data_IF_541578844607
#
_entry.id   IF_541578844607
#
_cell.length_a   1.000
_cell.length_b   1.000
_cell.length_c   1.000
_cell.angle_alpha   90.00
_cell.angle_beta   90.00
_cell.angle_gamma   90.00
#
_symmetry.space_group_name_H-M   'P 1'
#
loop_
_entity.id
_entity.type
_entity.pdbx_description
1 polymer ?
#
# COMPACT_ATOMS: atom_id res chain seq x y z
N UNK A 1 14.76 0.36 -8.04
CA UNK A 1 13.71 0.15 -7.46
C UNK A 1 13.43 0.75 -6.37
N UNK A 2 12.47 1.38 -6.48
CA UNK A 2 11.94 2.25 -5.12
C UNK A 2 10.95 1.86 -4.06
N UNK A 3 10.84 2.07 -2.88
CA UNK A 3 10.06 1.27 -2.12
C UNK A 3 9.74 2.71 -0.17
N UNK A 4 8.76 3.35 -0.86
CA UNK A 4 8.29 4.33 0.20
C UNK A 4 7.17 3.08 1.55
N UNK A 5 7.42 4.14 2.67
CA UNK A 5 6.70 3.47 3.88
C UNK A 5 5.80 5.25 3.80
N UNK A 6 4.66 5.33 4.46
CA UNK A 6 4.22 6.42 5.14
C UNK A 6 3.86 6.02 6.07
N UNK A 7 3.72 6.70 7.36
CA UNK A 7 3.65 6.53 8.59
C UNK A 7 3.42 7.83 9.72
N UNK A 8 2.39 7.68 9.96
CA UNK A 8 1.61 9.06 10.93
C UNK A 8 2.10 9.26 12.80
N UNK A 9 2.77 8.40 12.71
CA UNK A 9 3.45 8.79 14.32
C UNK A 9 4.71 8.67 14.40
N UNK A 10 5.42 10.04 14.60
CA UNK A 10 6.64 10.47 14.74
C UNK A 10 7.83 9.66 15.04
N UNK A 11 7.41 9.37 15.93
CA UNK A 11 8.56 7.58 16.45
C UNK A 11 8.67 6.86 15.70
N UNK A 12 7.42 6.18 15.30
CA UNK A 12 7.68 5.16 14.42
C UNK A 12 8.16 5.79 13.39
N UNK A 13 8.02 6.37 12.68
CA UNK A 13 8.73 7.01 11.19
C UNK A 13 9.91 7.29 11.64
N UNK A 14 10.37 8.04 12.72
CA UNK A 14 11.82 7.80 13.13
C UNK A 14 12.62 6.35 12.99
N UNK A 15 11.56 5.47 13.43
CA UNK A 15 12.47 4.25 13.70
C UNK A 15 12.63 3.31 12.30
N UNK A 16 11.09 3.83 12.09
CA UNK A 16 11.76 2.86 10.45
C UNK A 16 12.54 3.35 9.53
N UNK A 17 12.87 4.87 9.84
CA UNK A 17 14.01 5.37 9.02
C UNK A 17 15.32 4.90 9.39
N UNK A 18 15.52 4.73 10.17
CA UNK A 18 16.66 4.15 11.11
C UNK A 18 16.65 2.63 10.37
N UNK A 19 15.50 2.05 10.77
CA UNK A 19 15.73 0.47 10.21
C UNK A 19 16.18 0.48 8.57
N UNK A 20 15.79 1.72 7.55
CA UNK A 20 16.07 1.46 6.74
C UNK A 20 17.62 1.78 6.37
N UNK A 21 17.79 2.87 6.57
CA UNK A 21 19.28 2.81 6.84
C UNK A 21 20.22 1.98 7.01
N UNK A 22 20.02 1.46 8.22
CA UNK A 22 21.19 -0.16 8.79
C UNK A 22 20.50 -0.99 7.25
N UNK A 23 19.39 -1.18 6.93
CA UNK A 23 19.26 -2.46 5.47
C UNK A 23 20.23 -1.86 4.15
N UNK A 24 19.96 -0.49 3.82
CA UNK A 24 20.86 0.20 3.43
C UNK A 24 22.44 -0.18 3.07
N UNK A 25 22.38 -0.03 4.16
CA UNK A 25 24.11 -0.29 4.39
C UNK A 25 24.75 -1.59 4.91
N UNK A 26 23.77 -2.26 5.18
CA UNK A 26 23.95 -3.78 4.96
C UNK A 26 23.94 -4.51 3.28
N UNK A 27 22.89 -4.25 3.13
CA UNK A 27 22.62 -4.51 1.86
C UNK A 27 23.18 -3.48 0.31
N UNK A 28 24.00 -2.67 0.26
CA UNK A 28 24.60 -1.61 -0.35
C UNK A 28 24.35 -2.47 -2.16
N UNK A 29 24.70 -4.06 -2.37
CA UNK A 29 24.94 -3.99 -3.49
C UNK A 29 23.29 -4.15 -4.32
N UNK A 30 22.13 -4.01 -3.24
CA UNK A 30 21.22 -4.28 -3.48
C UNK A 30 20.29 -2.51 -4.09
N UNK A 31 20.62 -2.50 -5.67
CA UNK A 31 19.70 -0.97 -6.49
C UNK A 31 18.27 -0.97 -5.74
N UNK A 32 17.98 -0.75 -4.47
CA UNK A 32 16.94 -0.04 -3.74
C UNK A 32 16.27 0.92 -3.31
N UNK A 33 16.14 1.83 -3.32
CA UNK A 33 16.27 3.58 -2.32
C UNK A 33 14.73 3.47 -1.67
N UNK A 34 15.00 3.90 -0.56
CA UNK A 34 14.11 3.87 -0.02
C UNK A 34 13.70 4.94 1.09
N UNK A 35 12.45 5.51 0.80
CA UNK A 35 12.28 6.68 1.61
C UNK A 35 10.58 6.64 3.21
N UNK A 36 11.00 6.98 3.93
CA UNK A 36 10.38 7.08 4.92
C UNK A 36 9.41 8.34 4.86
N UNK A 37 8.03 8.55 5.19
CA UNK A 37 7.39 9.89 4.69
C UNK A 37 6.41 9.48 5.88
N UNK A 38 6.52 10.94 6.82
CA UNK A 38 6.24 10.95 8.03
C UNK A 38 4.71 11.85 7.79
N UNK A 39 3.41 11.04 7.22
CA UNK A 39 2.53 11.90 7.17
C UNK A 39 1.31 11.26 7.50
N UNK A 40 -0.20 11.44 7.20
CA UNK A 40 -1.23 11.17 7.29
C UNK A 40 -1.24 10.23 5.79
N UNK A 41 -1.50 9.09 6.15
CA UNK A 41 -1.78 7.77 3.98
C UNK A 41 -2.67 8.57 3.53
N UNK A 42 -4.39 9.04 4.62
CA UNK A 42 -5.22 9.55 3.42
C UNK A 42 -4.98 11.06 2.98
N UNK A 43 -3.82 11.71 3.07
CA UNK A 43 -3.49 12.99 2.38
C UNK A 43 -2.31 12.63 1.71
N UNK A 44 -1.59 11.47 1.87
CA UNK A 44 -0.59 11.72 0.86
C UNK A 44 -0.48 11.72 -0.75
N UNK A 45 -0.18 12.06 -1.29
CA UNK A 45 -0.42 12.69 -2.92
C UNK A 45 0.65 11.37 -3.97
N UNK A 46 -0.21 10.60 -3.86
CA UNK A 46 0.53 8.92 -4.89
C UNK A 46 1.39 9.83 -5.78
N UNK A 47 2.77 9.22 -5.97
CA UNK A 47 3.11 8.99 -7.71
C UNK A 47 2.91 8.32 -8.54
N UNK A 48 2.84 8.79 -9.82
CA UNK A 48 2.28 8.16 -11.03
C UNK A 48 3.18 7.10 -11.05
N UNK A 49 4.39 6.55 -10.78
CA UNK A 49 4.85 5.37 -10.43
C UNK A 49 4.74 4.16 -9.39
N UNK A 50 4.27 4.58 -8.91
CA UNK A 50 3.42 4.11 -7.04
C UNK A 50 2.46 2.93 -7.88
N UNK A 51 2.77 1.58 -7.81
CA UNK A 51 2.01 0.78 -8.72
C UNK A 51 1.59 -0.76 -7.67
N UNK A 52 2.26 -0.82 -6.74
CA UNK A 52 2.48 -2.02 -5.70
C UNK A 52 1.93 -1.34 -3.92
N UNK A 53 0.68 -1.30 -3.48
CA UNK A 53 0.57 -0.98 -2.18
C UNK A 53 0.12 -1.89 -1.31
N UNK A 54 0.92 -2.08 -0.47
CA UNK A 54 0.66 -2.82 0.90
C UNK A 54 0.18 -2.68 1.69
N UNK A 55 -1.31 -2.63 2.42
CA UNK A 55 -1.60 -2.56 3.52
C UNK A 55 -2.14 -3.40 4.72
N UNK A 56 -0.68 -3.02 6.18
CA UNK A 56 -1.36 -4.05 6.54
C UNK A 56 -2.10 -2.98 8.10
N UNK A 57 -3.60 -3.64 8.23
CA UNK A 57 -4.63 -3.12 8.84
C UNK A 57 -4.09 -1.99 9.10
N UNK A 58 -4.03 -0.63 8.51
CA UNK A 58 -3.57 0.63 8.55
C UNK A 58 -4.59 1.06 9.96
N UNK A 59 -5.38 1.11 9.54
CA UNK A 59 -6.74 2.12 9.84
C UNK A 59 -7.97 1.41 10.13
N UNK A 60 -8.73 2.53 10.25
CA UNK A 60 -10.17 1.82 10.35
C UNK A 60 -10.90 2.13 9.20
N UNK A 61 -11.97 1.42 8.56
CA UNK A 61 -12.75 1.59 7.64
C UNK A 61 -13.01 3.10 6.64
N UNK A 62 -13.23 4.16 7.38
CA UNK A 62 -13.09 5.38 7.21
C UNK A 62 -12.00 5.83 6.38
N UNK A 63 -10.66 5.71 7.01
CA UNK A 63 -9.65 6.31 6.40
C UNK A 63 -8.81 5.41 5.36
N UNK A 64 -9.25 4.14 5.64
CA UNK A 64 -8.79 2.98 4.57
C UNK A 64 -9.60 3.02 2.83
N UNK A 65 -11.36 3.89 3.33
CA UNK A 65 -12.02 4.05 1.77
C UNK A 65 -10.91 5.46 1.51
N UNK A 66 -10.47 6.40 2.13
CA UNK A 66 -9.76 7.52 1.53
C UNK A 66 -8.73 7.37 0.93
N UNK A 67 -7.65 6.32 1.50
CA UNK A 67 -6.67 5.80 0.97
C UNK A 67 -6.97 4.95 -0.53
N UNK A 68 -7.69 3.85 -0.63
CA UNK A 68 -8.56 3.37 -1.54
C UNK A 68 -9.18 4.51 -2.64
N UNK A 69 -9.76 5.28 -2.12
CA UNK A 69 -10.65 6.37 -2.98
C UNK A 69 -9.28 7.55 -4.12
N UNK A 70 -8.04 7.72 -3.05
CA UNK A 70 -6.80 8.49 -3.66
C UNK A 70 -5.96 7.46 -4.93
N UNK A 71 -6.01 5.68 -4.37
CA UNK A 71 -5.43 5.26 -5.69
C UNK A 71 -5.83 5.43 -6.64
N UNK A 72 -7.07 4.63 -6.25
CA UNK A 72 -8.55 5.07 -7.98
C UNK A 72 -8.16 6.19 -8.27
N UNK A 73 -7.98 7.03 -7.93
CA UNK A 73 -7.97 8.35 -8.59
C UNK A 73 -6.84 8.50 -9.22
N UNK A 74 -5.81 8.32 -8.29
CA UNK A 74 -4.45 8.39 -9.09
C UNK A 74 -4.18 7.42 -10.09
N UNK A 75 -4.87 6.22 -10.53
CA UNK A 75 -4.74 5.41 -11.62
C UNK A 75 -5.51 5.78 -12.88
N UNK A 76 -6.77 7.18 -12.21
CA UNK A 76 -7.92 7.28 -12.96
C UNK A 76 -7.01 8.53 -14.16
N UNK A 77 -6.19 9.23 -13.08
CA UNK A 77 -5.33 10.39 -13.59
C UNK A 77 -4.01 9.98 -14.60
N UNK A 78 -3.72 8.80 -14.14
CA UNK A 78 -2.51 7.92 -14.67
C UNK A 78 -2.52 6.56 -14.93
N UNK A 79 -3.36 6.29 -15.87
CA UNK A 79 -3.44 4.90 -16.37
C UNK A 79 -2.02 3.90 -16.01
N UNK A 80 -2.27 3.17 -15.33
CA UNK A 80 -1.12 2.04 -14.93
C UNK A 80 -1.50 0.73 -14.44
N UNK A 81 -0.91 -0.13 -14.54
CA UNK A 81 -1.20 -1.41 -13.65
C UNK A 81 -0.47 -1.27 -12.67
N UNK A 82 -1.61 -1.98 -11.58
CA UNK A 82 -1.30 -1.91 -10.26
C UNK A 82 -1.65 -3.14 -9.42
N UNK A 83 -1.52 -3.54 -7.76
CA UNK A 83 -1.29 -4.10 -7.06
C UNK A 83 -1.91 -3.85 -5.95
N UNK A 84 -3.15 -3.83 -4.90
CA UNK A 84 -3.24 -3.67 -3.76
C UNK A 84 -3.18 -5.31 -3.36
N UNK A 85 -1.87 -4.91 -2.00
CA UNK A 85 -1.96 -6.62 -0.67
C UNK A 85 -2.43 -5.59 0.30
N UNK A 86 -3.68 -6.04 0.62
CA UNK A 86 -4.29 -6.08 2.11
C UNK A 86 -4.08 -7.13 2.86
N UNK A 87 -3.44 -6.75 4.00
CA UNK A 87 -2.82 -7.97 5.17
C UNK A 87 -3.87 -7.44 6.55
N UNK A 88 -4.94 -8.63 6.48
CA UNK A 88 -5.41 -8.59 8.09
C UNK A 88 -6.37 -10.26 8.07
N UNK A 89 -5.51 -10.51 9.04
CA UNK A 89 -5.75 -11.66 9.95
C UNK A 89 -7.10 -12.16 10.79
N UNK A 90 -8.03 -11.05 11.01
CA UNK A 90 -9.15 -11.00 11.86
C UNK A 90 -10.51 -11.41 10.88
N UNK A 91 -10.64 -11.11 9.67
CA UNK A 91 -11.83 -10.82 8.91
C UNK A 91 -11.62 -11.85 7.99
N UNK A 92 -12.20 -12.34 7.45
CA UNK A 92 -12.78 -13.64 6.05
C UNK A 92 -12.53 -12.83 4.70
N UNK A 93 -13.16 -11.28 4.82
CA UNK A 93 -13.51 -11.07 3.93
C UNK A 93 -13.16 -9.48 3.92
N UNK A 94 -12.37 -8.45 3.17
CA UNK A 94 -12.42 -6.80 3.51
C UNK A 94 -13.38 -6.23 2.86
N UNK A 95 -14.73 -6.38 3.13
CA UNK A 95 -15.66 -6.11 1.86
C UNK A 95 -15.48 -4.98 1.75
N UNK A 96 -14.85 -3.66 1.79
CA UNK A 96 -14.47 -2.40 1.66
C UNK A 96 -14.26 -2.30 0.46
N UNK A 97 -13.66 -3.19 -0.24
CA UNK A 97 -13.04 -3.24 -1.64
C UNK A 97 -13.92 -3.67 -2.34
N UNK A 98 -15.31 -3.89 -1.78
CA UNK A 98 -16.76 -4.63 -3.26
C UNK A 98 -17.00 -3.32 -4.02
N UNK A 99 -16.41 -1.98 -2.62
CA UNK A 99 -17.72 -0.86 -3.68
C UNK A 99 -16.60 -0.25 -4.75
N UNK A 100 -15.47 -0.85 -5.08
CA UNK A 100 -14.91 -0.24 -6.17
C UNK A 100 -14.96 -1.20 -7.41
N UNK A 101 -15.21 -0.29 -8.49
CA UNK A 101 -15.18 -1.71 -9.53
C UNK A 101 -14.05 -1.64 -10.36
N UNK A 102 -13.37 -0.89 -9.99
CA UNK A 102 -11.71 -0.74 -10.75
C UNK A 102 -10.93 -1.63 -9.81
N UNK A 103 -11.41 -2.46 -8.74
CA UNK A 103 -10.38 -3.46 -8.31
C UNK A 103 -11.14 -4.65 -8.45
N UNK A 104 -10.43 -5.88 -8.59
CA UNK A 104 -10.76 -6.86 -8.92
C UNK A 104 -9.90 -7.47 -8.01
N UNK A 105 -10.74 -8.45 -6.81
CA UNK A 105 -10.18 -9.57 -5.99
C UNK A 105 -9.70 -10.41 -7.00
N UNK A 106 -8.36 -11.27 -6.65
CA UNK A 106 -7.72 -11.71 -7.21
C UNK A 106 -7.46 -13.41 -6.40
N UNK A 107 -7.42 -13.26 -5.87
CA UNK A 107 -7.14 -14.13 -4.57
C UNK A 107 -6.59 -13.97 -3.10
N UNK A 108 -7.32 -14.89 -2.19
CA UNK A 108 -6.23 -14.64 -0.52
C UNK A 108 -5.55 -15.88 -0.54
N UNK A 109 -4.58 -15.53 -0.03
CA UNK A 109 -3.21 -16.46 0.61
C UNK A 109 -3.20 -16.35 2.17
N UNK A 110 -3.25 -17.40 2.57
CA UNK A 110 -2.48 -17.75 4.23
C UNK A 110 -1.24 -17.81 4.13
N UNK A 111 -0.59 -17.60 4.75
CA UNK A 111 0.88 -17.63 5.08
C UNK A 111 1.41 -17.44 6.64
N UNK A 112 1.65 -18.65 7.19
CA UNK A 112 1.54 -18.26 8.92
C UNK A 112 1.06 -17.95 9.78
N UNK A 113 -0.78 -18.43 9.45
CA UNK A 113 -1.16 -17.45 10.43
C UNK A 113 -1.64 -16.23 9.75
N UNK A 114 -0.98 -15.75 8.60
CA UNK A 114 -1.48 -14.53 8.18
C UNK A 114 -2.27 -14.34 7.23
N UNK A 115 -3.27 -13.90 6.67
CA UNK A 115 -3.91 -13.58 5.58
C UNK A 115 -4.10 -12.18 4.38
N UNK A 116 -3.49 -12.56 3.11
CA UNK A 116 -3.34 -11.60 2.30
C UNK A 116 -4.06 -11.63 1.05
N UNK A 117 -4.92 -10.64 1.06
CA UNK A 117 -5.70 -10.53 0.02
C UNK A 117 -5.36 -9.39 -1.34
N UNK A 118 -5.75 -9.82 -2.17
CA UNK A 118 -5.00 -9.51 -3.11
C UNK A 118 -5.85 -9.15 -4.44
N UNK A 119 -5.53 -7.80 -4.91
CA UNK A 119 -6.23 -6.68 -5.85
C UNK A 119 -5.84 -6.58 -6.54
N UNK A 120 -6.39 -6.42 -7.87
CA UNK A 120 -5.65 -6.30 -9.03
C UNK A 120 -6.26 -4.38 -9.37
N UNK A 121 -6.08 -3.61 -9.73
CA UNK A 121 -6.47 -2.03 -10.30
C UNK A 121 -6.41 -2.26 -11.69
N UNK A 122 -7.90 -2.36 -12.26
CA UNK A 122 -7.87 -1.95 -13.24
C UNK A 122 -7.48 -0.76 -13.69
N UNK A 123 -7.01 -0.37 -15.52
CA UNK A 123 -6.66 0.57 -15.89
C UNK A 123 -8.12 1.07 -16.47
N UNK A 124 -8.66 2.06 -16.34
CA UNK A 124 -10.18 2.78 -16.50
C UNK A 124 -9.69 2.49 -18.29
N UNK A 125 -10.12 1.46 -19.09
CA UNK A 125 -10.46 1.04 -20.33
C UNK A 125 -11.57 2.29 -20.46
N UNK A 126 -11.62 3.38 -21.20
CA UNK A 126 -12.32 4.35 -21.49
C UNK A 126 -13.16 3.89 -22.76
#
# INVERSE_FOLDING_TARGET
KKVKGIEFCDKLSSIAFNNMQRYSDKYSNRNIEFEVINNDMSLYNLDELDNLFYLYNPCDEYILDKVIHNIIDSFSEVPRWGVVVYQNNTINHPTIFDNYKELSFLFCKEFIGNKFFIYEIHKNIQ
#
